data_IF_076541297522
#
_entry.id   IF_076541297522
#
_cell.length_a   1.000
_cell.length_b   1.000
_cell.length_c   1.000
_cell.angle_alpha   90.00
_cell.angle_beta   90.00
_cell.angle_gamma   90.00
#
_symmetry.space_group_name_H-M   'P 1'
#
loop_
_entity.id
_entity.type
_entity.pdbx_description
1 polymer ?
#
# COMPACT_ATOMS: atom_id res chain seq x y z
N UNK A 1 19.80 -28.36 -68.49
CA UNK A 1 19.91 -29.21 -67.18
C UNK A 1 20.32 -27.80 -66.21
N UNK A 2 19.55 -26.89 -65.33
CA UNK A 2 20.13 -26.18 -64.52
C UNK A 2 19.43 -26.77 -63.30
N UNK A 3 20.46 -27.15 -62.46
CA UNK A 3 20.37 -27.82 -61.03
C UNK A 3 20.20 -26.11 -59.95
N UNK A 4 18.91 -25.56 -59.41
CA UNK A 4 18.64 -24.94 -58.86
C UNK A 4 19.29 -25.13 -56.74
N UNK A 5 19.80 -24.58 -56.28
CA UNK A 5 20.20 -25.00 -55.23
C UNK A 5 19.40 -23.85 -54.48
N UNK A 6 18.83 -24.39 -53.96
CA UNK A 6 18.03 -23.74 -52.33
C UNK A 6 18.72 -23.45 -51.40
N UNK A 7 19.32 -22.48 -51.19
CA UNK A 7 19.72 -21.88 -49.97
C UNK A 7 18.69 -21.82 -48.67
N UNK A 8 18.50 -22.91 -47.80
CA UNK A 8 17.44 -22.28 -46.47
C UNK A 8 18.20 -21.74 -45.90
N UNK A 9 17.57 -20.47 -46.00
CA UNK A 9 18.22 -19.60 -44.41
C UNK A 9 17.38 -19.98 -43.51
N UNK A 10 18.52 -20.25 -42.00
CA UNK A 10 17.86 -20.82 -40.56
C UNK A 10 17.73 -19.42 -40.43
N UNK A 11 16.76 -19.33 -40.01
CA UNK A 11 16.23 -17.84 -39.02
C UNK A 11 16.65 -18.13 -37.47
N UNK A 12 17.65 -17.88 -37.09
CA UNK A 12 18.01 -18.11 -35.76
C UNK A 12 16.98 -17.10 -34.78
N UNK A 13 16.27 -17.52 -34.40
CA UNK A 13 15.38 -16.94 -33.66
C UNK A 13 16.93 -16.38 -32.44
N UNK A 14 17.13 -15.14 -32.40
CA UNK A 14 17.75 -14.78 -31.00
C UNK A 14 16.47 -14.53 -30.14
N UNK A 15 16.62 -15.67 -29.07
CA UNK A 15 15.89 -15.45 -27.97
C UNK A 15 16.33 -14.30 -27.03
N UNK A 16 15.50 -13.41 -26.42
CA UNK A 16 15.73 -12.30 -25.93
C UNK A 16 16.65 -12.54 -24.48
N UNK A 17 17.62 -11.90 -24.78
CA UNK A 17 18.58 -11.98 -23.78
C UNK A 17 17.91 -12.17 -22.51
N UNK A 18 17.83 -13.08 -21.36
CA UNK A 18 17.28 -12.77 -20.13
C UNK A 18 18.11 -12.00 -19.23
N UNK A 19 17.67 -10.78 -19.66
CA UNK A 19 17.52 -9.73 -18.75
C UNK A 19 18.10 -10.32 -17.13
N UNK A 20 19.28 -10.01 -16.81
CA UNK A 20 19.78 -10.62 -15.29
C UNK A 20 18.87 -10.05 -14.50
N UNK A 21 18.07 -10.61 -13.41
CA UNK A 21 17.23 -10.17 -12.70
C UNK A 21 18.04 -8.96 -11.91
N UNK A 22 17.63 -7.53 -11.63
CA UNK A 22 18.57 -6.39 -11.35
C UNK A 22 17.72 -6.31 -10.23
N UNK A 23 16.97 -7.16 -9.72
CA UNK A 23 16.25 -7.15 -8.62
C UNK A 23 16.57 -7.86 -7.27
N UNK A 24 17.34 -7.64 -6.48
CA UNK A 24 17.41 -9.17 -5.32
C UNK A 24 16.18 -9.03 -4.74
N UNK A 25 16.17 -10.42 -4.29
CA UNK A 25 15.03 -10.96 -3.52
C UNK A 25 15.12 -9.93 -2.35
N UNK A 26 13.80 -10.44 -1.21
CA UNK A 26 13.55 -9.30 -0.22
C UNK A 26 12.75 -10.02 0.67
N UNK A 27 12.40 -9.77 2.02
CA UNK A 27 11.30 -10.25 2.58
C UNK A 27 9.96 -8.91 2.13
N UNK A 28 10.22 -8.26 1.88
CA UNK A 28 9.38 -6.97 1.88
C UNK A 28 9.64 -6.51 0.16
N UNK A 29 8.61 -6.56 -0.66
CA UNK A 29 8.52 -5.23 -1.70
C UNK A 29 8.58 -4.06 -1.45
N UNK A 30 9.43 -2.87 -1.30
CA UNK A 30 9.08 -1.83 -0.71
C UNK A 30 8.13 -0.92 -2.16
N UNK A 31 6.60 -0.99 -2.81
CA UNK A 31 6.97 0.05 -3.67
C UNK A 31 6.31 1.43 -3.78
N UNK A 32 7.35 2.03 -4.33
CA UNK A 32 6.93 3.59 -4.25
C UNK A 32 6.38 4.23 -5.41
N UNK A 33 5.78 3.82 -6.65
CA UNK A 33 5.33 4.30 -7.50
C UNK A 33 4.62 5.28 -7.52
N UNK A 34 4.05 6.67 -7.95
CA UNK A 34 3.72 7.72 -7.88
C UNK A 34 3.37 8.35 -9.21
N UNK A 35 4.33 7.98 -10.18
CA UNK A 35 4.59 8.40 -11.47
C UNK A 35 3.21 7.39 -12.52
N UNK A 36 2.66 8.33 -13.93
CA UNK A 36 2.07 7.38 -14.70
C UNK A 36 2.75 6.61 -15.28
N UNK A 37 2.57 5.44 -15.97
CA UNK A 37 2.63 4.87 -17.19
C UNK A 37 2.28 5.44 -18.10
N UNK A 38 3.45 6.02 -19.48
CA UNK A 38 2.68 6.64 -20.24
C UNK A 38 2.45 5.75 -21.45
N UNK A 39 0.87 5.59 -21.90
CA UNK A 39 0.79 4.71 -22.59
C UNK A 39 0.72 5.66 -23.98
N UNK A 40 1.75 5.36 -24.72
CA UNK A 40 2.39 5.58 -26.08
C UNK A 40 0.80 5.73 -27.51
N UNK A 41 0.23 4.97 -26.75
CA UNK A 41 -0.91 4.47 -27.41
C UNK A 41 -2.31 6.03 -26.95
N UNK A 42 -2.52 6.04 -26.05
CA UNK A 42 -3.14 7.13 -25.58
C UNK A 42 -3.03 8.17 -25.64
N UNK A 43 -1.83 8.83 -25.59
CA UNK A 43 -1.04 10.64 -26.13
C UNK A 43 -1.85 10.97 -24.83
N UNK A 44 -2.00 10.43 -23.51
CA UNK A 44 -2.63 10.83 -22.20
C UNK A 44 -1.60 11.85 -21.77
N UNK A 45 -1.86 13.14 -21.94
CA UNK A 45 -0.87 13.99 -20.78
C UNK A 45 -1.21 13.33 -19.34
N UNK A 46 0.05 13.85 -18.68
CA UNK A 46 0.06 13.03 -17.22
C UNK A 46 -1.62 14.43 -16.90
N UNK A 47 -2.44 13.61 -16.19
CA UNK A 47 -3.89 14.56 -15.11
C UNK A 47 -3.40 15.55 -14.90
N UNK A 48 -3.54 16.64 -14.74
CA UNK A 48 -2.95 17.77 -13.42
C UNK A 48 -4.00 17.36 -12.37
N UNK A 49 -3.09 17.23 -11.77
CA UNK A 49 -3.51 16.63 -9.95
C UNK A 49 -2.78 15.02 -9.65
N UNK A 50 -1.22 14.89 -10.55
CA UNK A 50 -0.80 13.77 -10.15
C UNK A 50 0.07 15.00 -8.58
N UNK A 51 -0.23 14.30 -7.64
CA UNK A 51 0.72 14.49 -6.09
C UNK A 51 1.83 13.70 -5.74
N UNK A 52 2.87 14.20 -5.93
CA UNK A 52 3.75 13.98 -5.14
C UNK A 52 4.08 13.69 -3.69
N UNK A 53 3.85 12.67 -2.72
CA UNK A 53 3.75 12.81 -1.30
C UNK A 53 5.49 13.22 -0.75
N UNK A 54 6.13 14.37 -0.55
CA UNK A 54 7.25 14.11 0.07
C UNK A 54 7.88 13.29 0.85
N UNK A 55 6.70 12.61 1.31
CA UNK A 55 6.85 11.63 2.33
C UNK A 55 7.26 10.03 1.75
N UNK A 56 7.22 10.07 0.75
CA UNK A 56 7.53 8.49 0.15
C UNK A 56 9.02 7.98 -0.14
N UNK A 57 9.98 9.22 -0.24
CA UNK A 57 11.28 8.83 -0.16
C UNK A 57 11.40 8.66 1.22
N UNK A 58 10.90 9.40 2.27
CA UNK A 58 11.59 9.40 3.49
C UNK A 58 11.07 8.53 3.69
N UNK A 59 9.80 7.89 4.26
CA UNK A 59 9.18 6.97 4.33
C UNK A 59 9.63 5.77 4.00
N UNK A 60 10.37 5.15 2.63
CA UNK A 60 10.64 4.07 2.00
C UNK A 60 12.16 3.95 2.63
N UNK A 61 13.04 5.06 3.14
CA UNK A 61 14.46 4.91 3.51
C UNK A 61 14.39 4.66 5.01
N UNK A 62 13.01 5.13 5.87
CA UNK A 62 12.74 4.95 7.12
C UNK A 62 11.79 3.23 7.44
N UNK A 63 11.56 2.99 6.49
CA UNK A 63 11.53 1.63 6.27
C UNK A 63 12.21 0.95 6.33
N UNK A 64 12.98 1.09 4.87
CA UNK A 64 14.06 -0.03 5.15
C UNK A 64 15.14 0.03 5.50
N UNK A 65 15.44 0.96 6.65
CA UNK A 65 16.06 1.21 8.13
C UNK A 65 15.82 0.20 9.13
N UNK A 66 14.43 0.64 9.46
CA UNK A 66 13.80 0.31 10.49
C UNK A 66 13.59 -1.18 10.61
N UNK A 67 13.36 -2.07 9.72
CA UNK A 67 13.15 -2.86 9.17
C UNK A 67 13.90 -4.09 9.19
N UNK A 68 15.34 -3.71 8.32
CA UNK A 68 17.01 -4.22 8.55
C UNK A 68 16.85 -4.24 9.73
N UNK A 69 16.95 -2.91 10.97
CA UNK A 69 17.51 -3.53 12.43
C UNK A 69 16.82 -4.59 13.03
N UNK A 70 15.27 -4.80 12.58
CA UNK A 70 14.89 -5.78 12.83
C UNK A 70 14.56 -7.24 12.13
N UNK A 71 15.53 -7.31 10.98
CA UNK A 71 16.28 -8.86 10.91
C UNK A 71 15.07 -9.13 9.51
N UNK A 72 14.45 -7.80 8.75
CA UNK A 72 13.67 -8.01 7.87
C UNK A 72 14.55 -7.29 6.56
N UNK A 73 14.73 -8.07 5.25
CA UNK A 73 14.92 -7.38 3.99
C UNK A 73 14.51 -7.19 3.74
N UNK A 74 14.58 -5.56 2.67
CA UNK A 74 13.57 -4.87 2.04
C UNK A 74 14.16 -4.18 0.27
N UNK A 75 13.74 -4.61 -0.37
CA UNK A 75 13.51 -4.05 -1.79
C UNK A 75 12.73 -2.81 -2.03
N UNK A 76 13.41 -1.22 -2.20
CA UNK A 76 12.75 -0.39 -2.19
C UNK A 76 13.25 -0.62 -4.52
N UNK A 77 11.67 0.21 -4.49
CA UNK A 77 11.65 0.38 -6.27
C UNK A 77 10.41 1.02 -6.51
N UNK A 78 10.68 2.00 -7.55
CA UNK A 78 9.37 2.49 -8.06
C UNK A 78 8.67 1.73 -9.73
N UNK A 79 10.11 1.12 -10.17
CA UNK A 79 10.16 0.36 -11.45
C UNK A 79 9.17 -1.08 -11.78
N UNK A 80 7.95 -1.00 -12.24
CA UNK A 80 6.79 -1.72 -12.70
C UNK A 80 7.78 -3.14 -13.41
N UNK A 81 8.90 -3.01 -13.62
CA UNK A 81 9.53 -4.15 -14.38
C UNK A 81 9.48 -5.21 -13.01
N UNK A 82 9.87 -5.15 -11.80
CA UNK A 82 10.04 -5.71 -10.56
C UNK A 82 8.44 -6.67 -10.80
N UNK A 83 7.25 -6.30 -11.07
CA UNK A 83 6.47 -7.29 -11.28
C UNK A 83 6.83 -9.18 -11.95
N UNK A 84 7.83 -8.35 -13.03
CA UNK A 84 8.31 -9.83 -13.82
C UNK A 84 9.05 -10.87 -13.04
N UNK A 85 9.89 -10.18 -12.35
CA UNK A 85 11.63 -10.17 -11.33
C UNK A 85 11.06 -11.58 -10.48
N UNK A 86 12.53 -12.48 -10.21
CA UNK A 86 12.10 -13.18 -9.42
C UNK A 86 11.76 -12.90 -7.93
N UNK A 87 12.13 -11.20 -7.52
CA UNK A 87 12.46 -10.60 -6.30
C UNK A 87 10.94 -10.22 -5.66
N UNK A 88 9.73 -10.19 -7.03
CA UNK A 88 8.42 -10.36 -6.65
C UNK A 88 8.08 -11.79 -6.30
N UNK A 89 8.49 -12.62 -7.15
CA UNK A 89 7.80 -13.93 -6.81
C UNK A 89 8.62 -14.49 -5.59
N UNK A 90 9.42 -14.20 -5.16
CA UNK A 90 10.14 -14.55 -3.56
C UNK A 90 9.47 -13.36 -2.26
N UNK A 91 9.27 -12.46 -2.66
CA UNK A 91 8.24 -11.74 -1.51
C UNK A 91 7.49 -12.15 -0.56
N UNK A 92 7.60 -11.89 0.36
CA UNK A 92 6.40 -12.39 1.60
C UNK A 92 5.15 -11.36 1.46
N UNK A 93 5.47 -9.97 1.41
CA UNK A 93 4.72 -8.84 1.26
C UNK A 93 5.02 -7.78 0.71
N UNK A 94 4.12 -7.20 0.06
CA UNK A 94 4.05 -6.07 -0.99
C UNK A 94 3.65 -4.85 -0.06
N UNK A 95 4.22 -3.66 0.05
CA UNK A 95 4.81 -2.63 0.85
C UNK A 95 4.10 -1.39 -0.28
N UNK A 96 2.94 -1.19 -0.93
CA UNK A 96 2.51 0.69 -1.38
C UNK A 96 2.56 0.54 -0.32
N UNK A 97 3.91 1.82 -0.82
CA UNK A 97 4.14 2.97 0.35
C UNK A 97 3.64 4.42 -0.77
N UNK A 98 2.76 5.13 -0.19
CA UNK A 98 2.40 5.93 -0.64
C UNK A 98 2.05 6.50 -1.83
N UNK A 99 1.80 5.14 -2.80
CA UNK A 99 1.82 5.29 -4.40
C UNK A 99 0.44 6.16 -4.85
N UNK A 100 0.35 6.23 -6.10
CA UNK A 100 -0.77 6.60 -6.63
C UNK A 100 -0.31 6.50 -8.21
N UNK A 101 -1.86 6.19 -8.93
CA UNK A 101 -2.32 6.20 -10.28
C UNK A 101 -2.03 4.43 -10.81
N UNK A 102 -1.69 3.71 -11.61
CA UNK A 102 -1.40 2.57 -12.44
C UNK A 102 -0.34 2.35 -12.05
N UNK A 103 0.45 1.16 -11.07
CA UNK A 103 1.12 0.51 -10.71
C UNK A 103 1.83 -0.98 -11.54
N UNK A 104 1.07 -1.11 -12.32
CA UNK A 104 1.32 -1.97 -13.27
C UNK A 104 1.41 -1.53 -14.70
N UNK A 105 2.62 -2.27 -15.37
CA UNK A 105 2.93 -1.72 -17.11
C UNK A 105 2.36 -2.33 -17.76
N UNK A 106 1.22 -3.39 -17.30
CA UNK A 106 0.80 -4.57 -18.38
C UNK A 106 -0.50 -5.33 -17.40
N UNK A 107 -1.39 -5.74 -18.20
CA UNK A 107 -2.44 -7.02 -17.74
C UNK A 107 -1.96 -7.90 -17.11
N UNK A 108 -0.67 -8.70 -17.51
CA UNK A 108 0.06 -9.75 -17.22
C UNK A 108 0.52 -9.38 -15.71
N UNK A 109 0.81 -8.34 -15.33
CA UNK A 109 1.87 -7.90 -14.55
C UNK A 109 0.82 -7.98 -13.37
N UNK A 110 -0.28 -7.00 -13.04
CA UNK A 110 -1.92 -7.01 -12.75
C UNK A 110 -2.37 -8.33 -12.22
N UNK A 111 -2.57 -9.23 -13.13
CA UNK A 111 -3.15 -10.74 -12.92
C UNK A 111 -2.11 -11.17 -12.26
N UNK A 112 -0.60 -11.18 -12.40
CA UNK A 112 0.48 -11.44 -11.63
C UNK A 112 0.10 -11.48 -10.16
N UNK A 113 0.10 -10.01 -9.73
CA UNK A 113 0.12 -9.39 -8.63
C UNK A 113 -1.15 -9.96 -7.66
N UNK A 114 -2.41 -10.08 -8.49
CA UNK A 114 -3.98 -10.53 -8.07
C UNK A 114 -3.64 -11.86 -7.60
N UNK A 115 -3.57 -12.59 -8.05
CA UNK A 115 -3.12 -14.04 -8.71
C UNK A 115 -2.00 -14.43 -7.14
N UNK A 116 -0.96 -13.98 -6.90
CA UNK A 116 0.27 -13.79 -5.89
C UNK A 116 -0.45 -13.69 -4.87
N UNK A 117 -1.25 -12.69 -4.57
CA UNK A 117 -2.08 -12.34 -3.26
C UNK A 117 -3.36 -13.09 -3.11
N UNK A 118 -4.01 -13.46 -4.07
CA UNK A 118 -4.86 -14.73 -3.78
C UNK A 118 -4.30 -16.50 -3.43
N UNK A 119 -2.78 -16.08 -3.58
CA UNK A 119 -2.22 -17.66 -3.03
C UNK A 119 -1.84 -17.39 -1.86
N UNK A 120 -1.46 -16.21 -1.22
CA UNK A 120 -0.93 -15.69 0.12
C UNK A 120 0.21 -14.82 0.32
N UNK A 121 -0.06 -14.12 -0.83
CA UNK A 121 1.01 -12.93 -0.70
C UNK A 121 0.76 -11.51 0.39
N UNK A 122 1.47 -11.47 1.12
CA UNK A 122 0.87 -10.19 2.50
C UNK A 122 1.15 -8.69 1.46
N UNK A 123 0.20 -8.14 1.79
CA UNK A 123 -0.22 -6.76 1.01
C UNK A 123 -0.45 -5.37 2.31
N UNK A 124 0.72 -4.48 2.55
CA UNK A 124 0.11 -3.47 3.41
C UNK A 124 0.63 -2.21 2.76
N UNK A 125 -0.87 -1.43 2.75
CA UNK A 125 -0.93 -0.10 1.75
C UNK A 125 -1.18 1.17 2.27
N UNK A 126 -0.15 2.31 2.09
CA UNK A 126 -0.48 3.16 3.07
C UNK A 126 -1.13 4.49 2.48
N UNK A 127 -1.83 5.15 3.20
CA UNK A 127 -2.16 6.82 2.54
C UNK A 127 -2.67 6.70 1.36
N UNK A 128 -2.01 7.58 0.24
CA UNK A 128 -2.26 8.07 -1.16
C UNK A 128 -3.06 6.75 -2.26
N UNK A 129 -1.79 5.38 -1.56
CA UNK A 129 -2.09 4.45 -1.97
C UNK A 129 -3.25 3.74 -1.99
N UNK A 130 -4.48 3.90 -1.83
CA UNK A 130 -5.76 3.87 -1.70
C UNK A 130 -6.36 4.35 -3.06
N UNK A 131 -5.48 5.27 -3.66
CA UNK A 131 -5.97 5.87 -5.01
C UNK A 131 -4.98 5.42 -6.30
N UNK A 132 -4.92 4.21 -5.98
CA UNK A 132 -3.90 3.02 -7.48
C UNK A 132 -5.25 2.69 -8.45
N UNK A 133 -4.51 2.31 -9.58
CA UNK A 133 -5.26 1.61 -10.38
C UNK A 133 -6.33 2.37 -11.43
N UNK A 134 -6.19 3.13 -11.32
CA UNK A 134 -7.28 4.23 -12.06
C UNK A 134 -8.51 3.89 -13.56
N UNK A 135 -7.05 3.14 -13.84
CA UNK A 135 -7.78 2.10 -15.44
C UNK A 135 -9.05 1.00 -14.61
N UNK A 136 -8.36 0.67 -13.49
CA UNK A 136 -9.25 -0.50 -13.07
C UNK A 136 -9.61 -0.31 -11.33
N UNK A 137 -10.67 1.01 -11.16
CA UNK A 137 -10.44 1.21 -10.10
C UNK A 137 -11.73 0.25 -9.07
N UNK A 138 -12.75 -0.23 -9.86
CA UNK A 138 -13.10 -1.20 -9.05
C UNK A 138 -12.66 -2.75 -9.20
N UNK A 139 -11.39 -3.10 -9.73
CA UNK A 139 -10.82 -4.18 -9.31
C UNK A 139 -9.88 -3.67 -7.87
N UNK A 140 -9.32 -2.00 -7.65
CA UNK A 140 -8.71 -2.52 -6.98
C UNK A 140 -9.32 -1.76 -5.56
N UNK A 141 -10.52 -1.09 -5.80
CA UNK A 141 -11.47 -1.07 -4.80
C UNK A 141 -12.17 -2.52 -4.05
N UNK A 142 -12.26 -3.92 -4.59
CA UNK A 142 -12.68 -5.10 -4.14
C UNK A 142 -11.30 -5.41 -3.73
N UNK A 143 -10.05 -5.59 -4.22
CA UNK A 143 -8.83 -6.28 -3.23
C UNK A 143 -8.50 -5.49 -2.40
N UNK A 144 -8.63 -3.75 -2.51
CA UNK A 144 -8.11 -3.30 -0.77
C UNK A 144 -9.63 -3.00 0.15
N UNK A 145 -10.74 -3.13 -0.15
CA UNK A 145 -11.76 -2.79 0.59
C UNK A 145 -12.27 -1.54 0.51
N UNK A 146 -11.32 -0.59 -0.31
CA UNK A 146 -11.64 0.85 -0.27
C UNK A 146 -10.96 1.70 -1.31
N UNK A 147 -11.56 2.70 -1.79
CA UNK A 147 -10.94 3.44 -2.74
C UNK A 147 -11.24 5.23 -2.07
N UNK A 148 -10.13 5.83 -2.50
CA UNK A 148 -9.80 7.28 -2.28
C UNK A 148 -11.16 8.04 -3.13
N UNK A 149 -12.11 9.01 -2.35
CA UNK A 149 -12.85 10.26 -3.00
C UNK A 149 -12.63 11.20 -2.68
N UNK A 150 -11.81 11.64 -1.64
CA UNK A 150 -11.52 13.38 -1.62
C UNK A 150 -10.43 12.98 -0.38
N UNK A 151 -10.41 14.34 0.26
CA UNK A 151 -9.84 14.69 1.50
C UNK A 151 -10.13 16.27 2.27
N UNK A 152 -10.20 15.71 3.40
CA UNK A 152 -10.57 17.63 3.99
C UNK A 152 -8.97 18.59 3.68
N UNK A 153 -9.76 19.80 3.12
CA UNK A 153 -8.45 20.58 3.22
C UNK A 153 -7.35 20.68 4.44
N UNK A 154 -7.98 20.17 5.64
CA UNK A 154 -7.02 20.75 6.67
C UNK A 154 -6.88 19.55 7.10
N UNK A 155 -5.70 19.15 7.61
CA UNK A 155 -5.16 18.29 8.60
C UNK A 155 -5.60 18.51 10.00
N UNK A 156 -5.85 17.36 10.23
CA UNK A 156 -6.21 17.27 12.00
C UNK A 156 -5.79 16.58 12.98
N UNK A 157 -5.86 15.80 13.86
CA UNK A 157 -5.33 15.06 15.12
C UNK A 157 -6.56 13.88 14.93
N UNK A 158 -6.26 12.85 15.04
CA UNK A 158 -6.86 11.48 14.66
C UNK A 158 -6.79 11.01 16.75
N UNK A 159 -7.67 11.30 17.30
CA UNK A 159 -7.77 10.18 18.26
C UNK A 159 -7.87 8.63 18.21
N UNK A 160 -7.21 8.10 18.66
CA UNK A 160 -7.49 6.38 18.64
C UNK A 160 -8.37 5.76 19.40
N UNK A 161 -9.22 6.52 20.45
CA UNK A 161 -9.83 5.83 21.00
C UNK A 161 -11.26 4.83 20.11
N UNK A 162 -10.89 5.05 19.22
CA UNK A 162 -11.86 4.07 17.99
C UNK A 162 -11.41 2.89 17.43
N UNK A 163 -9.99 2.58 17.91
CA UNK A 163 -9.42 1.40 17.14
C UNK A 163 -9.80 -0.13 17.98
N UNK A 164 -9.43 -0.79 17.27
CA UNK A 164 -9.68 -2.12 17.71
C UNK A 164 -8.14 -2.61 17.97
N UNK A 165 -7.97 -2.81 19.29
CA UNK A 165 -7.08 -2.68 20.14
C UNK A 165 -6.16 -4.27 19.90
N UNK A 166 -7.19 -4.74 19.52
CA UNK A 166 -6.85 -6.18 19.26
C UNK A 166 -5.69 -6.51 17.68
N UNK A 167 -6.04 -5.60 16.97
CA UNK A 167 -5.29 -6.30 15.86
C UNK A 167 -3.79 -5.62 16.02
N UNK A 168 -2.84 -6.69 15.83
CA UNK A 168 -1.58 -6.13 15.96
C UNK A 168 -1.13 -5.22 15.94
N UNK A 169 -1.30 -5.15 14.59
CA UNK A 169 -0.21 -3.27 13.93
C UNK A 169 -0.84 -1.87 15.63
N UNK A 170 -2.20 -2.22 16.39
CA UNK A 170 -2.86 -0.82 17.08
C UNK A 170 -2.75 -1.47 18.21
N UNK A 171 -2.37 -2.82 18.81
CA UNK A 171 -2.67 -3.42 20.22
C UNK A 171 -1.45 -2.76 21.02
N UNK A 172 -0.60 -1.74 20.52
CA UNK A 172 0.52 -1.29 21.41
C UNK A 172 0.10 0.09 21.73
N UNK A 173 -0.91 0.81 20.94
CA UNK A 173 -1.34 2.27 21.28
C UNK A 173 -1.92 2.41 22.72
N UNK A 174 -1.91 3.17 23.13
CA UNK A 174 -2.78 3.61 24.72
C UNK A 174 -4.23 3.94 24.01
N UNK A 175 -5.12 3.76 25.28
CA UNK A 175 -6.33 4.01 24.82
C UNK A 175 -6.74 5.35 24.14
N UNK A 176 -6.39 6.53 24.89
CA UNK A 176 -6.03 7.56 24.47
C UNK A 176 -5.08 8.28 23.95
N UNK A 177 -4.71 7.00 22.97
CA UNK A 177 -3.72 7.75 21.71
C UNK A 177 -4.19 8.82 20.77
N UNK A 178 -3.38 9.68 20.56
CA UNK A 178 -3.62 10.89 19.64
C UNK A 178 -2.88 11.11 18.85
N UNK A 179 -3.21 10.85 17.22
CA UNK A 179 -1.82 11.23 16.28
C UNK A 179 -2.11 12.77 16.06
N UNK A 180 -0.88 13.39 16.03
CA UNK A 180 -0.85 14.91 16.19
C UNK A 180 -1.56 15.48 15.11
N UNK A 181 -1.75 15.17 13.94
CA UNK A 181 -2.31 15.78 13.03
C UNK A 181 -1.83 15.17 11.51
N UNK A 182 -3.00 14.64 10.82
CA UNK A 182 -3.12 14.09 9.68
C UNK A 182 -4.12 14.49 8.32
N UNK A 183 -3.91 14.42 7.11
CA UNK A 183 -4.66 14.40 6.13
C UNK A 183 -6.12 13.35 6.18
N UNK A 184 -6.98 13.83 6.47
CA UNK A 184 -8.24 12.95 6.37
C UNK A 184 -8.67 12.47 5.79
N UNK A 185 -8.36 11.60 4.14
CA UNK A 185 -8.86 10.59 3.28
C UNK A 185 -9.91 10.17 3.67
N UNK A 186 -10.94 10.30 2.99
CA UNK A 186 -12.10 9.74 3.02
C UNK A 186 -12.25 9.09 1.77
N UNK A 187 -12.43 7.25 2.34
CA UNK A 187 -12.20 6.51 1.60
C UNK A 187 -13.79 5.96 1.26
N UNK A 188 -14.60 5.56 0.11
CA UNK A 188 -15.44 5.07 0.08
C UNK A 188 -15.22 3.39 0.60
N UNK A 189 -15.35 2.84 1.84
CA UNK A 189 -15.44 1.11 2.41
C UNK A 189 -16.59 0.57 1.43
N UNK A 190 -15.70 -0.27 1.44
CA UNK A 190 -17.05 -1.49 0.80
C UNK A 190 -16.93 -2.50 2.46
N UNK A 191 -17.92 -2.48 2.47
CA UNK A 191 -18.55 -2.75 4.15
C UNK A 191 -18.00 -4.65 3.77
N UNK A 192 -18.51 -5.03 3.04
CA UNK A 192 -18.28 -6.74 3.34
C UNK A 192 -16.72 -7.12 2.72
N UNK A 193 -16.57 -7.75 4.58
CA UNK A 193 -15.41 -8.63 4.87
C UNK A 193 -14.02 -7.71 5.12
N UNK A 194 -14.78 -6.20 5.38
CA UNK A 194 -13.73 -5.51 5.71
C UNK A 194 -13.76 -5.74 7.48
N UNK A 195 -12.53 -5.44 8.32
CA UNK A 195 -12.54 -5.02 9.62
C UNK A 195 -12.04 -4.03 9.85
N UNK A 196 -12.71 -2.40 10.24
CA UNK A 196 -12.00 -1.56 10.58
C UNK A 196 -11.12 -1.73 11.63
N UNK A 197 -9.71 -1.17 11.63
CA UNK A 197 -9.36 -0.83 12.96
C UNK A 197 -8.84 0.75 13.33
N UNK A 198 -9.18 1.72 12.46
CA UNK A 198 -8.87 3.04 13.30
C UNK A 198 -10.39 3.85 12.13
N UNK A 199 -10.88 4.58 13.13
CA UNK A 199 -12.10 5.06 12.90
C UNK A 199 -12.16 6.95 13.01
N UNK A 200 -12.35 7.84 12.68
CA UNK A 200 -12.19 9.02 12.91
C UNK A 200 -13.75 9.34 13.35
N UNK A 201 -14.28 8.98 14.42
CA UNK A 201 -16.00 9.99 14.61
C UNK A 201 -16.37 10.71 13.98
N UNK A 202 -17.74 11.38 13.70
CA UNK A 202 -18.06 12.30 13.22
C UNK A 202 -17.83 13.44 14.04
N UNK A 203 -18.31 13.62 15.30
CA UNK A 203 -18.10 14.13 16.38
C UNK A 203 -16.20 14.86 16.93
N UNK A 204 -15.71 14.36 16.07
CA UNK A 204 -14.00 14.68 16.50
C UNK A 204 -13.24 15.14 14.79
N UNK A 205 -14.53 15.46 14.05
CA UNK A 205 -13.85 15.73 12.75
C UNK A 205 -14.40 17.82 13.08
N UNK A 206 -13.38 18.13 12.67
CA UNK A 206 -13.32 19.42 12.62
C UNK A 206 -14.06 20.21 12.07
N UNK A 207 -15.20 21.02 12.60
CA UNK A 207 -16.26 22.02 12.21
C UNK A 207 -15.85 22.84 11.10
N UNK A 208 -15.35 23.43 9.94
CA UNK A 208 -14.96 23.56 8.99
C UNK A 208 -14.43 22.22 7.85
N UNK A 209 -14.19 20.66 8.64
CA UNK A 209 -13.84 20.13 7.62
C UNK A 209 -15.41 19.55 7.61
N UNK A 210 -16.27 19.30 8.24
CA UNK A 210 -17.72 18.97 8.26
C UNK A 210 -18.69 19.53 7.21
N UNK A 211 -18.14 21.12 7.35
CA UNK A 211 -18.71 21.74 6.15
C UNK A 211 -18.49 21.84 4.73
N UNK A 212 -17.22 21.06 4.54
CA UNK A 212 -16.89 20.81 3.17
C UNK A 212 -17.25 18.75 2.68
N UNK A 213 -18.14 18.26 3.35
CA UNK A 213 -18.68 17.24 3.53
C UNK A 213 -20.39 17.09 3.02
N UNK A 214 -19.97 17.70 1.44
CA UNK A 214 -21.47 17.73 0.48
C UNK A 214 -21.80 16.59 0.02
N UNK A 215 -20.81 15.69 -0.14
CA UNK A 215 -21.66 13.97 -0.40
C UNK A 215 -21.55 12.95 -0.10
N UNK A 216 -22.28 12.52 0.98
CA UNK A 216 -22.00 10.98 1.13
C UNK A 216 -21.02 10.73 1.54
N UNK A 217 -19.62 10.63 2.44
CA UNK A 217 -19.31 9.85 3.13
C UNK A 217 -20.02 9.03 4.22
N UNK A 218 -19.86 7.95 4.34
CA UNK A 218 -21.28 7.31 5.30
C UNK A 218 -20.68 7.30 7.04
N UNK A 219 -21.94 8.81 6.99
CA UNK A 219 -22.19 9.25 7.94
C UNK A 219 -22.16 8.57 9.59
N UNK A 220 -22.77 7.46 9.43
CA UNK A 220 -22.72 6.31 10.54
C UNK A 220 -21.57 5.82 10.83
N UNK A 221 -21.10 6.90 12.06
CA UNK A 221 -19.88 6.44 12.88
C UNK A 221 -18.54 7.18 12.93
N UNK A 222 -18.61 7.64 11.77
CA UNK A 222 -17.46 8.65 11.00
C UNK A 222 -16.54 8.07 10.22
N UNK A 223 -15.63 8.27 9.79
CA UNK A 223 -14.65 7.89 8.73
C UNK A 223 -13.40 6.47 8.63
N UNK A 224 -13.34 5.73 8.27
CA UNK A 224 -12.70 4.38 8.47
C UNK A 224 -11.36 4.86 7.85
N UNK A 225 -10.59 4.87 8.95
CA UNK A 225 -8.89 5.38 8.42
C UNK A 225 -7.84 4.01 8.06
N UNK A 226 -8.16 3.04 9.10
CA UNK A 226 -7.74 1.91 8.86
C UNK A 226 -8.50 1.12 8.50
N UNK A 227 -7.86 -0.49 7.67
CA UNK A 227 -8.77 -1.04 7.58
C UNK A 227 -8.45 -2.74 7.10
N UNK A 228 -8.22 -3.51 7.74
CA UNK A 228 -8.02 -4.77 7.24
C UNK A 228 -8.77 -5.88 6.65
N UNK A 229 -8.32 -6.75 6.01
CA UNK A 229 -9.20 -7.75 4.69
C UNK A 229 -8.55 -8.81 4.28
N UNK A 230 -8.92 -10.21 4.17
CA UNK A 230 -8.62 -11.04 3.17
C UNK A 230 -9.08 -11.05 1.51
N UNK A 231 -7.96 -11.24 0.93
CA UNK A 231 -8.18 -11.11 -0.70
C UNK A 231 -7.85 -13.06 -1.04
N UNK A 232 -8.21 -13.60 -1.28
CA UNK A 232 -8.31 -15.15 -1.39
C UNK A 232 -7.60 -15.75 0.24
N UNK A 233 -6.15 -16.41 -0.02
CA UNK A 233 -5.51 -16.53 1.05
C UNK A 233 -4.85 -15.33 1.85
N UNK A 234 -4.11 -14.44 0.85
CA UNK A 234 -3.99 -13.38 1.28
C UNK A 234 -4.31 -12.26 2.49
N UNK A 235 -3.50 -11.58 3.43
CA UNK A 235 -4.08 -10.37 3.85
C UNK A 235 -3.16 -8.79 3.58
N UNK A 236 -4.39 -8.12 3.48
CA UNK A 236 -4.57 -7.08 3.07
C UNK A 236 -4.92 -5.79 4.30
N UNK A 237 -3.53 -5.07 4.49
CA UNK A 237 -3.91 -4.17 5.42
C UNK A 237 -4.05 -2.52 4.93
N UNK A 238 -4.54 -1.91 5.37
CA UNK A 238 -4.42 -0.14 4.95
C UNK A 238 -4.26 0.54 6.37
N UNK A 239 -3.76 1.99 5.76
CA UNK A 239 -3.83 2.96 6.79
C UNK A 239 -3.86 4.20 6.26
N UNK A 240 -4.40 4.75 6.66
CA UNK A 240 -4.76 6.68 5.60
C UNK A 240 -3.09 7.29 6.23
N UNK A 241 -2.65 6.85 7.49
CA UNK A 241 -1.49 7.67 8.21
C UNK A 241 -0.52 7.93 7.18
N UNK A 242 0.56 8.93 7.83
CA UNK A 242 1.91 8.77 6.65
C UNK A 242 1.60 9.87 5.52
N UNK A 243 0.92 10.74 5.46
CA UNK A 243 0.79 11.83 4.90
C UNK A 243 2.14 12.88 5.04
N UNK A 244 2.33 13.44 6.08
CA UNK A 244 3.49 14.50 6.51
C UNK A 244 4.85 13.34 7.24
N UNK A 245 6.19 14.13 6.47
CA UNK A 245 7.05 13.53 6.41
C UNK A 245 7.93 13.24 7.81
N UNK A 246 7.66 13.70 8.45
CA UNK A 246 7.99 14.08 9.91
C UNK A 246 7.41 12.42 10.36
N UNK A 247 6.52 12.06 10.07
CA UNK A 247 5.62 10.83 11.20
C UNK A 247 6.84 9.38 10.63
N UNK A 248 7.47 9.90 9.48
CA UNK A 248 8.10 8.98 8.90
C UNK A 248 9.55 8.49 10.27
N UNK A 249 9.73 9.21 10.90
CA UNK A 249 10.53 9.05 11.95
C UNK A 249 10.00 9.26 13.35
N UNK A 250 8.97 8.82 13.57
CA UNK A 250 8.31 8.52 14.96
C UNK A 250 8.35 6.63 14.74
N UNK A 251 8.88 6.66 15.91
CA UNK A 251 8.93 4.67 16.44
C UNK A 251 7.71 4.07 16.62
N UNK A 252 6.88 4.42 17.11
CA UNK A 252 5.38 4.18 16.87
C UNK A 252 4.90 4.08 15.55
N UNK A 253 4.87 4.47 14.84
CA UNK A 253 4.54 4.67 13.27
C UNK A 253 5.53 3.54 12.70
N UNK A 254 6.49 3.41 12.20
CA UNK A 254 7.40 2.44 12.20
C UNK A 254 6.99 1.07 12.58
N UNK A 255 6.76 0.76 14.08
CA UNK A 255 6.51 0.30 14.60
C UNK A 255 4.95 -0.88 14.00
N UNK A 256 4.07 0.38 14.17
CA UNK A 256 3.01 -0.21 13.45
C UNK A 256 3.05 -0.94 12.16
N UNK A 257 3.37 -0.33 11.05
CA UNK A 257 3.78 -0.39 10.22
C UNK A 257 4.56 -2.03 10.10
N UNK A 258 5.52 -2.26 10.79
CA UNK A 258 6.19 -3.12 11.02
C UNK A 258 5.35 -4.45 11.33
N UNK A 259 4.47 -3.78 12.53
CA UNK A 259 3.33 -5.12 13.18
C UNK A 259 2.14 -5.71 11.83
N UNK A 260 1.38 -4.57 11.40
CA UNK A 260 0.91 -4.67 9.84
C UNK A 260 1.97 -5.38 8.90
N UNK A 261 3.33 -5.31 8.47
CA UNK A 261 3.82 -6.37 7.93
C UNK A 261 3.46 -7.24 8.17
N UNK A 262 4.00 -8.04 9.12
CA UNK A 262 4.19 -9.60 10.31
C UNK A 262 3.07 -9.74 10.15
N UNK A 263 2.35 -9.55 10.06
CA UNK A 263 0.55 -9.98 10.29
C UNK A 263 0.19 -9.99 8.49
N UNK A 264 0.29 -9.17 8.20
CA UNK A 264 -0.09 -9.69 6.50
C UNK A 264 0.70 -10.77 5.92
N UNK A 265 2.25 -11.15 6.37
CA UNK A 265 3.25 -12.15 5.80
C UNK A 265 2.70 -13.40 6.85
N UNK A 266 1.84 -13.52 7.54
CA UNK A 266 1.18 -14.52 8.60
C UNK A 266 1.89 -14.95 10.03
N UNK A 267 2.75 -13.87 10.01
CA UNK A 267 3.87 -14.24 11.17
C UNK A 267 3.40 -14.12 12.47
N UNK A 268 2.03 -13.16 12.44
CA UNK A 268 1.01 -12.77 13.74
C UNK A 268 -0.35 -13.27 13.64
N UNK A 269 -1.18 -13.44 14.62
CA UNK A 269 -1.97 -13.85 14.87
C UNK A 269 -2.97 -12.75 14.28
N UNK A 270 -4.37 -13.20 14.14
CA UNK A 270 -5.46 -12.10 13.72
C UNK A 270 -5.86 -11.12 14.70
N UNK A 271 -5.87 -11.81 16.04
CA UNK A 271 -5.84 -11.10 17.57
C UNK A 271 -4.80 -11.17 18.43
N UNK A 272 -4.19 -10.46 19.17
CA UNK A 272 -3.52 -10.08 20.14
C UNK A 272 -4.62 -9.74 21.57
N UNK A 273 -4.49 -10.91 22.52
CA UNK A 273 -4.88 -10.80 23.62
C UNK A 273 -4.35 -9.13 24.22
N UNK A 274 -5.43 -8.24 24.66
CA UNK A 274 -5.30 -6.62 24.74
C UNK A 274 -3.83 -5.88 25.55
N UNK A 275 -3.29 -5.72 24.13
CA UNK A 275 -1.70 -6.19 24.58
C UNK A 275 -1.42 -4.81 25.80
N UNK A 276 -0.95 -4.66 26.46
CA UNK A 276 -0.01 -3.83 27.10
C UNK A 276 1.09 -2.38 26.66
N UNK A 277 0.59 -1.58 26.80
CA UNK A 277 1.43 -0.64 25.60
C UNK A 277 2.73 -0.64 25.47
N UNK A 278 3.11 -1.25 24.57
CA UNK A 278 4.92 -1.73 24.15
C UNK A 278 5.59 0.03 25.31
N UNK A 279 6.33 -0.55 25.86
CA UNK A 279 7.06 0.05 26.49
C UNK A 279 8.22 0.79 25.77
N UNK A 280 7.99 1.66 24.63
CA UNK A 280 9.17 1.62 23.95
C UNK A 280 10.31 2.23 24.04
N UNK A 281 10.76 1.86 25.01
CA UNK A 281 11.77 2.47 25.84
C UNK A 281 13.03 3.43 25.37
N UNK A 282 12.89 3.98 26.01
CA UNK A 282 14.48 5.66 25.47
C UNK A 282 15.39 4.99 25.42
N UNK A 283 15.79 4.20 23.73
CA UNK A 283 17.08 3.18 23.51
C UNK A 283 17.30 3.95 21.79
#
# INVERSE_FOLDING_TARGET
>A
MRRSVLAAVAALALAPAAFADSFQPADVLVYTRWKYVWNAKARVAVPKGAYHHLSTEIGAEQVRRYFGEKGYSCLVTDDPAVWDSDAFKKAKCVFFLNTQHEQFANDAQRSAFYSAVSNGLGVVVTHSSSWNEHSHPQLWRDFLGGFFATHYRKQQPIPFNCVDHTHPAFAFFPEDYVWEREEIYLNHPKEEGLRPLLMLKWDDVLPESRAQDKEGCPKAGGHVLAWCKTYGKGRVFYTALGHNPKDWSKREFLYHLLMATKWAMGELPDRVDGGKPLNLGNR
#
